data_IF_545380973892
#
_entry.id   IF_545380973892
#
_cell.length_a   1.000
_cell.length_b   1.000
_cell.length_c   1.000
_cell.angle_alpha   90.00
_cell.angle_beta   90.00
_cell.angle_gamma   90.00
#
_symmetry.space_group_name_H-M   'P 1'
#
loop_
_entity.id
_entity.type
_entity.pdbx_description
1 polymer ?
#
# COMPACT_ATOMS: atom_id res chain seq x y z
N UNK A 1 35.50 -19.32 -2.99
CA UNK A 1 34.60 -18.29 -1.82
C UNK A 1 33.40 -18.00 -1.79
N UNK A 2 31.96 -19.30 -1.65
CA UNK A 2 31.22 -19.51 -1.95
C UNK A 2 29.99 -18.31 -0.96
N UNK A 3 29.75 -17.25 -1.68
CA UNK A 3 28.80 -16.52 -0.41
C UNK A 3 27.38 -17.26 0.15
N UNK A 4 27.36 -17.58 1.56
CA UNK A 4 26.30 -17.83 1.83
C UNK A 4 24.91 -16.79 1.75
N UNK A 5 24.59 -16.71 0.57
CA UNK A 5 23.03 -16.14 0.29
C UNK A 5 21.95 -16.69 1.84
N UNK A 6 22.33 -15.97 2.33
CA UNK A 6 20.84 -15.52 3.19
C UNK A 6 19.61 -15.11 2.45
N UNK A 7 18.71 -16.18 2.31
CA UNK A 7 17.14 -15.77 2.04
C UNK A 7 16.55 -14.53 2.83
N UNK A 8 15.83 -13.97 2.32
CA UNK A 8 14.93 -12.57 3.17
C UNK A 8 13.99 -13.56 4.25
N UNK A 9 13.89 -14.64 4.23
CA UNK A 9 13.05 -15.63 4.89
C UNK A 9 13.82 -15.67 6.21
N UNK A 10 15.06 -16.57 6.17
CA UNK A 10 16.33 -16.67 6.85
C UNK A 10 16.51 -15.41 7.88
N UNK A 11 16.62 -14.53 7.14
CA UNK A 11 17.09 -13.22 7.71
C UNK A 11 16.28 -12.76 8.81
N UNK A 12 15.00 -12.61 8.24
CA UNK A 12 13.95 -12.05 8.94
C UNK A 12 13.52 -13.36 10.33
N UNK A 13 13.44 -14.23 9.91
CA UNK A 13 13.52 -15.75 11.03
C UNK A 13 14.19 -15.56 12.28
N UNK A 14 15.54 -15.27 11.93
CA UNK A 14 16.74 -14.82 12.83
C UNK A 14 16.76 -13.74 13.57
N UNK A 15 16.38 -12.76 13.06
CA UNK A 15 16.18 -10.98 13.52
C UNK A 15 15.13 -11.32 14.44
N UNK A 16 13.61 -11.90 13.59
CA UNK A 16 12.53 -11.49 14.39
C UNK A 16 12.37 -12.29 15.92
N UNK A 17 13.72 -13.59 16.27
CA UNK A 17 13.75 -14.31 17.50
C UNK A 17 14.68 -12.99 18.57
N UNK A 18 15.14 -12.05 17.97
CA UNK A 18 15.74 -11.00 18.40
C UNK A 18 14.80 -9.82 18.98
N UNK A 19 13.80 -9.97 18.04
CA UNK A 19 13.32 -8.44 18.08
C UNK A 19 11.86 -8.78 19.05
N UNK A 20 12.16 -9.78 20.32
CA UNK A 20 10.70 -9.96 21.00
C UNK A 20 10.19 -8.91 21.49
N UNK A 21 8.77 -8.81 21.31
CA UNK A 21 8.20 -7.48 22.28
C UNK A 21 8.03 -5.67 20.94
N UNK A 22 8.99 -6.07 19.96
CA UNK A 22 8.82 -4.86 19.13
C UNK A 22 7.54 -4.83 18.18
N UNK A 23 7.36 -3.46 17.97
CA UNK A 23 6.03 -3.10 17.41
C UNK A 23 5.31 -3.96 16.00
N UNK A 24 6.47 -4.21 15.30
CA UNK A 24 6.55 -5.20 14.40
C UNK A 24 6.64 -6.63 14.22
N UNK A 25 6.31 -6.77 15.23
CA UNK A 25 6.38 -8.22 15.72
C UNK A 25 4.92 -8.47 16.14
N UNK A 26 4.67 -7.36 16.73
CA UNK A 26 3.00 -7.17 17.15
C UNK A 26 2.09 -7.16 16.36
N UNK A 27 2.28 -5.80 15.42
CA UNK A 27 1.59 -5.71 13.97
C UNK A 27 1.37 -6.45 13.12
N UNK A 28 2.52 -7.41 13.32
CA UNK A 28 2.73 -8.57 11.83
C UNK A 28 2.14 -9.25 11.24
N UNK A 29 0.99 -10.08 12.26
CA UNK A 29 -0.35 -10.47 11.40
C UNK A 29 -1.61 -9.63 10.88
N UNK A 30 -1.66 -8.35 11.51
CA UNK A 30 -2.45 -7.57 10.74
C UNK A 30 -2.55 -6.89 9.58
N UNK A 31 -0.79 -6.54 9.65
CA UNK A 31 -0.36 -6.34 8.90
C UNK A 31 -0.42 -7.49 7.26
N UNK A 32 0.04 -8.92 7.54
CA UNK A 32 0.11 -9.73 6.84
C UNK A 32 -1.19 -10.37 6.60
N UNK A 33 -2.52 -10.10 7.04
CA UNK A 33 -3.76 -10.12 6.85
C UNK A 33 -4.53 -8.79 5.34
N UNK A 34 -3.82 -7.90 6.24
CA UNK A 34 -4.55 -6.42 4.90
C UNK A 34 -3.65 -6.87 3.84
N UNK A 35 -2.38 -7.52 3.33
CA UNK A 35 -1.50 -7.38 2.31
C UNK A 35 -2.36 -9.02 1.66
N UNK A 36 -2.50 -9.92 2.20
CA UNK A 36 -3.23 -11.17 2.00
C UNK A 36 -4.70 -10.80 1.32
N UNK A 37 -5.79 -10.15 2.10
CA UNK A 37 -6.71 -9.47 1.28
C UNK A 37 -6.51 -8.27 -0.02
N UNK A 38 -5.28 -7.93 0.39
CA UNK A 38 -5.38 -6.54 -0.21
C UNK A 38 -5.05 -7.70 -2.25
N UNK A 39 -4.15 -8.64 -1.50
CA UNK A 39 -3.62 -9.33 -3.09
C UNK A 39 -4.75 -10.02 -3.68
N UNK A 40 -5.46 -10.78 -2.92
CA UNK A 40 -6.41 -11.17 -3.25
C UNK A 40 -7.47 -10.48 -3.96
N UNK A 41 -8.38 -9.04 -3.65
CA UNK A 41 -9.06 -7.84 -4.10
C UNK A 41 -8.42 -7.52 -5.33
N UNK A 42 -6.74 -7.33 -5.56
CA UNK A 42 -6.31 -7.44 -7.06
C UNK A 42 -6.07 -8.09 -7.94
N UNK A 43 -6.36 -9.85 -7.57
CA UNK A 43 -6.10 -10.45 -8.45
C UNK A 43 -7.69 -11.22 -8.98
N UNK A 44 -8.86 -10.65 -8.25
CA UNK A 44 -10.07 -10.60 -8.36
C UNK A 44 -10.95 -9.33 -8.79
N UNK A 45 -10.00 -8.66 -9.33
CA UNK A 45 -10.51 -7.12 -9.37
C UNK A 45 -11.63 -6.60 -8.92
N UNK A 46 -11.65 -6.69 -7.59
CA UNK A 46 -12.64 -6.55 -6.26
C UNK A 46 -13.22 -5.09 -6.34
N UNK A 47 -14.61 -5.00 -6.50
CA UNK A 47 -14.75 -3.31 -6.85
C UNK A 47 -14.27 -2.67 -5.29
N UNK A 48 -14.02 -1.35 -5.28
CA UNK A 48 -13.59 -0.65 -4.46
C UNK A 48 -14.96 -0.06 -3.64
N UNK A 49 -14.65 -0.12 -2.40
CA UNK A 49 -15.66 0.17 -1.46
C UNK A 49 -15.17 1.49 -0.56
N UNK A 50 -14.26 1.84 -0.77
CA UNK A 50 -14.27 3.30 -0.25
C UNK A 50 -14.07 4.89 -1.25
N UNK A 51 -12.97 4.04 -1.94
CA UNK A 51 -12.62 4.91 -3.48
C UNK A 51 -13.86 4.64 -4.42
N UNK A 52 -13.81 5.71 -5.48
CA UNK A 52 -14.47 5.61 -6.62
C UNK A 52 -13.25 4.97 -7.92
N UNK A 53 -13.77 4.53 -8.87
CA UNK A 53 -12.87 3.73 -10.02
C UNK A 53 -11.87 5.32 -10.46
N UNK A 54 -12.03 6.44 -10.50
CA UNK A 54 -11.60 7.52 -11.21
C UNK A 54 -10.43 7.54 -9.63
N UNK A 55 -10.78 7.75 -9.01
CA UNK A 55 -10.40 8.31 -7.54
C UNK A 55 -9.00 6.76 -7.28
N UNK A 56 -9.09 5.74 -7.54
CA UNK A 56 -8.08 4.22 -7.18
C UNK A 56 -7.11 4.62 -8.80
N UNK A 57 -7.47 5.11 -9.65
CA UNK A 57 -6.68 5.22 -10.90
C UNK A 57 -5.66 6.42 -10.44
N UNK A 58 -6.30 7.78 -10.14
CA UNK A 58 -5.08 8.22 -9.41
C UNK A 58 -3.94 8.20 -8.74
N UNK A 59 -4.77 7.73 -7.51
CA UNK A 59 -4.06 7.10 -6.16
C UNK A 59 -3.13 5.64 -6.59
N UNK A 60 -3.80 5.22 -7.35
CA UNK A 60 -2.72 4.02 -8.11
C UNK A 60 -1.48 5.02 -8.57
N UNK A 61 -1.64 5.78 -9.64
CA UNK A 61 -0.46 6.66 -10.26
C UNK A 61 0.35 7.36 -9.34
N UNK A 62 -0.18 7.81 -8.16
CA UNK A 62 0.80 8.15 -6.93
C UNK A 62 1.48 7.29 -6.55
N UNK A 63 0.62 6.16 -6.15
CA UNK A 63 1.77 5.10 -5.41
C UNK A 63 3.05 4.42 -6.24
N UNK A 64 2.53 4.23 -7.59
CA UNK A 64 3.90 3.57 -8.65
C UNK A 64 4.87 4.46 -8.87
N UNK A 65 4.42 6.05 -8.14
CA UNK A 65 5.83 6.79 -7.94
C UNK A 65 6.49 6.97 -6.53
N UNK A 66 5.85 6.20 -5.58
CA UNK A 66 6.56 6.24 -4.34
C UNK A 66 6.93 4.93 -4.31
N UNK A 67 6.67 4.33 -4.87
CA UNK A 67 7.28 2.81 -5.20
C UNK A 67 7.35 1.90 -6.69
N UNK A 68 8.26 2.76 -7.21
CA UNK A 68 8.16 2.24 -8.72
C UNK A 68 8.34 0.61 -8.70
N UNK A 69 7.67 0.18 -9.76
CA UNK A 69 8.45 -1.63 -10.08
C UNK A 69 9.37 -1.20 -10.71
N UNK A 70 10.95 -1.88 -10.10
CA UNK A 70 12.29 -2.00 -10.39
C UNK A 70 12.26 -3.25 -10.72
N UNK A 71 13.58 -3.57 -10.03
CA UNK A 71 14.29 -5.69 -10.19
C UNK A 71 12.87 -5.54 -9.23
N UNK A 72 11.93 -5.70 -8.59
CA UNK A 72 10.94 -5.97 -7.49
C UNK A 72 9.67 -5.30 -7.80
N UNK A 73 9.02 -6.30 -7.51
CA UNK A 73 7.60 -5.60 -7.67
C UNK A 73 7.40 -4.18 -6.84
N UNK A 74 6.48 -3.32 -7.40
CA UNK A 74 6.05 -1.83 -7.16
C UNK A 74 4.47 -1.90 -6.56
N UNK A 75 4.52 -0.73 -6.27
CA UNK A 75 3.10 -0.68 -5.55
C UNK A 75 1.80 -1.16 -6.28
N UNK A 76 1.88 -0.81 -8.08
CA UNK A 76 0.44 -1.17 -8.73
C UNK A 76 0.93 -2.54 -8.05
N UNK A 77 1.57 -3.96 -8.70
CA UNK A 77 1.74 -5.22 -8.64
C UNK A 77 1.64 -5.56 -7.09
N UNK A 78 2.16 -4.66 -6.15
CA UNK A 78 1.75 -5.17 -4.92
C UNK A 78 0.14 -4.78 -4.51
N UNK A 79 -0.68 -4.66 -4.91
CA UNK A 79 -2.06 -4.17 -4.99
C UNK A 79 -2.33 -2.97 -3.37
N UNK A 80 -1.45 -2.26 -3.47
CA UNK A 80 -1.31 -0.85 -3.06
C UNK A 80 -2.55 -0.64 -2.67
N UNK A 81 -3.61 0.20 -3.82
CA UNK A 81 -4.68 0.78 -4.00
C UNK A 81 -5.88 0.04 -2.81
N UNK A 82 -5.61 -0.95 -3.39
CA UNK A 82 -6.80 -2.18 -2.88
C UNK A 82 -6.51 -2.66 -0.92
N UNK A 83 -5.16 -2.16 -0.45
CA UNK A 83 -5.09 -2.06 0.67
C UNK A 83 -5.16 -0.48 1.23
N UNK A 84 -5.37 0.49 0.90
CA UNK A 84 -5.80 1.59 1.12
C UNK A 84 -7.33 1.41 0.93
N UNK A 85 -7.74 1.03 0.09
CA UNK A 85 -9.62 1.15 -0.01
C UNK A 85 -10.22 0.45 1.60
N UNK A 86 -9.49 -0.77 1.40
CA UNK A 86 -9.50 -1.35 2.99
C UNK A 86 -9.84 -0.91 4.65
N UNK A 87 -8.27 0.09 4.41
CA UNK A 87 -8.10 1.13 5.19
C UNK A 87 -9.29 2.19 5.45
N UNK A 88 -9.19 2.92 4.66
CA UNK A 88 -10.18 3.94 4.11
C UNK A 88 -11.37 3.74 4.53
N UNK A 89 -12.34 1.94 4.45
CA UNK A 89 -13.14 2.13 4.39
C UNK A 89 -13.80 1.78 5.76
N UNK A 90 -13.14 1.94 6.74
CA UNK A 90 -13.10 1.90 8.71
C UNK A 90 -13.96 2.90 8.70
N UNK A 91 -14.55 3.30 9.48
CA UNK A 91 -15.46 4.54 9.90
C UNK A 91 -14.55 5.19 10.43
N UNK A 92 -13.49 5.11 11.61
CA UNK A 92 -12.82 5.50 12.17
C UNK A 92 -11.37 6.40 11.35
N UNK A 93 -11.85 6.14 9.76
CA UNK A 93 -10.66 6.79 8.93
C UNK A 93 -11.24 8.04 7.82
N UNK A 94 -12.90 7.71 8.04
CA UNK A 94 -12.94 8.75 7.43
C UNK A 94 -12.50 10.32 7.78
N UNK A 95 -11.89 10.87 8.73
CA UNK A 95 -11.21 12.29 8.79
C UNK A 95 -9.98 12.24 8.00
N UNK A 96 -9.52 11.22 7.95
CA UNK A 96 -8.45 11.07 6.81
C UNK A 96 -8.60 10.90 5.65
N UNK A 97 -9.70 9.91 5.40
CA UNK A 97 -10.27 9.88 3.89
C UNK A 97 -11.12 11.29 3.54
N UNK A 98 -11.22 12.29 4.39
CA UNK A 98 -11.99 13.62 3.52
C UNK A 98 -10.43 14.31 3.45
N UNK A 99 -9.30 13.96 4.26
CA UNK A 99 -7.76 15.05 3.72
C UNK A 99 -7.44 14.67 2.61
N UNK A 100 -7.74 13.30 2.61
CA UNK A 100 -6.88 12.73 1.59
C UNK A 100 -7.35 13.31 -0.24
N UNK A 101 -8.57 13.18 0.07
CA UNK A 101 -9.71 13.80 -1.38
C UNK A 101 -9.01 15.16 -1.74
N UNK A 102 -9.50 16.07 -0.46
CA UNK A 102 -9.26 17.39 -0.18
C UNK A 102 -7.93 17.84 -0.74
N UNK A 103 -6.41 16.83 -0.49
CA UNK A 103 -5.43 16.73 -1.26
C UNK A 103 -5.06 16.41 -3.09
N UNK A 104 -6.03 15.76 -2.99
CA UNK A 104 -6.12 15.12 -4.69
C UNK A 104 -7.04 16.32 -5.27
N UNK A 105 -7.68 17.02 -5.23
CA UNK A 105 -8.06 18.00 -5.28
C UNK A 105 -7.26 19.27 -5.33
N UNK A 106 -6.66 19.59 -4.60
CA UNK A 106 -5.59 20.97 -4.40
C UNK A 106 -4.74 20.25 -6.04
N UNK A 107 -4.05 19.43 -5.78
CA UNK A 107 -3.25 18.60 -6.94
C UNK A 107 -3.67 18.99 -8.17
N UNK A 108 -5.38 18.39 -8.45
CA UNK A 108 -5.59 18.48 -9.59
C UNK A 108 -5.60 20.05 -10.12
N UNK A 109 -5.95 20.71 -9.12
CA UNK A 109 -5.88 22.25 -9.38
C UNK A 109 -4.88 23.20 -9.62
N UNK A 110 -3.58 22.62 -9.10
CA UNK A 110 -1.67 23.23 -9.46
C UNK A 110 -1.70 21.96 -11.07
N UNK A 111 -2.04 21.12 -11.29
CA UNK A 111 -1.76 20.36 -12.68
C UNK A 111 -2.43 21.73 -13.60
N UNK A 112 -3.99 21.60 -13.56
CA UNK A 112 -4.37 23.11 -14.47
C UNK A 112 -3.58 24.03 -14.76
N UNK A 113 -3.55 24.72 -13.65
CA UNK A 113 -2.57 26.16 -13.52
C UNK A 113 -1.31 25.92 -14.32
N UNK A 114 -0.59 24.83 -14.66
CA UNK A 114 0.46 24.65 -14.88
C UNK A 114 0.80 24.30 -16.30
N UNK A 115 -0.62 23.55 -17.14
CA UNK A 115 -1.10 23.04 -18.98
C UNK A 115 -1.57 24.34 -19.25
N UNK A 116 -1.59 25.49 -19.04
CA UNK A 116 -2.24 26.64 -19.51
C UNK A 116 -1.22 28.36 -20.15
#
# INVERSE_FOLDING_TARGET
MAANHLSRRDFLVNTASLAKGSLLVLSAPAILTACREASESARNEAAFTAFSNEEAVELTAIAARIIPSDDTPGATEAGVIYFLDNIFGEPQREPQLVMLRDGLRELGLQVATETG
#
